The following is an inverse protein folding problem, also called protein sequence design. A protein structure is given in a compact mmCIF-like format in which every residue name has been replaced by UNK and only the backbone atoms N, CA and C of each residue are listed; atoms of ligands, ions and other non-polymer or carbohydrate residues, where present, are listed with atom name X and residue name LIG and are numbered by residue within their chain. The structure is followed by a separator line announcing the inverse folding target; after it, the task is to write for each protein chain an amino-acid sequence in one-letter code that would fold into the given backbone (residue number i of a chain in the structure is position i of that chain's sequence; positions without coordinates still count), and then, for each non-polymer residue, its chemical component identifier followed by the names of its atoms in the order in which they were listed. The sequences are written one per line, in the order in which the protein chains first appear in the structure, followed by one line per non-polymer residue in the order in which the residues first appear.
data_IF_157692812687
#
_entry.id   IF_157692812687
#
_cell.length_a   1.000
_cell.length_b   1.000
_cell.length_c   1.000
_cell.angle_alpha   90.00
_cell.angle_beta   90.00
_cell.angle_gamma   90.00
#
_symmetry.space_group_name_H-M   'P 1'
#
loop_
_entity.id
_entity.type
_entity.pdbx_description
1 polymer ?
#
# COMPACT_ATOMS: atom_id res chain seq x y z
N UNK A 1 -16.20 -10.33 -1.96
CA UNK A 1 -17.93 -11.18 -2.38
C UNK A 1 -17.63 -12.77 -1.99
N UNK A 2 -16.39 -13.77 -2.71
CA UNK A 2 -16.93 -14.74 -2.53
C UNK A 2 -16.91 -15.38 -1.07
N UNK A 3 -16.07 -14.37 0.06
CA UNK A 3 -16.19 -14.73 1.09
C UNK A 3 -17.37 -14.19 2.00
N UNK A 4 -18.18 -13.97 1.62
CA UNK A 4 -19.71 -13.52 2.27
C UNK A 4 -20.31 -14.51 1.25
N UNK A 5 -19.99 -15.57 0.44
CA UNK A 5 -21.11 -16.62 -0.10
C UNK A 5 -21.74 -15.78 -1.18
N UNK A 6 -21.29 -14.71 -1.93
CA UNK A 6 -21.60 -14.30 -3.04
C UNK A 6 -21.13 -15.22 -4.37
N UNK A 7 -22.40 -15.67 -5.18
CA UNK A 7 -21.53 -16.39 -6.35
C UNK A 7 -21.01 -15.50 -7.28
N UNK A 8 -19.59 -15.16 -7.45
CA UNK A 8 -18.89 -14.11 -8.20
C UNK A 8 -19.06 -14.46 -9.67
N UNK A 9 -18.96 -15.60 -10.44
CA UNK A 9 -18.84 -16.44 -11.52
C UNK A 9 -20.38 -16.11 -12.70
N UNK A 10 -21.32 -16.46 -11.40
CA UNK A 10 -22.62 -15.70 -11.90
C UNK A 10 -22.66 -14.49 -12.22
N UNK A 11 -22.04 -13.40 -11.24
CA UNK A 11 -22.71 -12.36 -11.33
C UNK A 11 -21.49 -10.91 -11.32
N UNK A 12 -20.43 -11.48 -11.58
CA UNK A 12 -19.19 -10.60 -11.64
C UNK A 12 -18.66 -10.88 -13.02
N UNK A 13 -18.41 -9.53 -13.48
CA UNK A 13 -17.19 -9.55 -14.50
C UNK A 13 -15.75 -8.52 -13.97
N UNK A 14 -14.89 -9.32 -14.43
CA UNK A 14 -13.54 -8.66 -14.58
C UNK A 14 -13.28 -7.77 -15.81
N UNK A 15 -12.72 -6.62 -15.71
CA UNK A 15 -12.22 -5.98 -17.21
C UNK A 15 -10.95 -5.34 -16.52
N UNK A 16 -9.72 -6.06 -16.79
CA UNK A 16 -8.54 -5.64 -17.28
C UNK A 16 -8.14 -6.13 -18.20
N UNK A 17 -6.67 -6.24 -18.69
CA UNK A 17 -5.84 -6.51 -19.79
C UNK A 17 -5.80 -8.02 -20.07
N UNK A 18 -6.47 -8.05 -21.33
CA UNK A 18 -6.87 -9.33 -21.98
C UNK A 18 -8.43 -9.67 -21.74
N UNK A 19 -9.03 -9.09 -21.11
CA UNK A 19 -10.70 -9.41 -20.86
C UNK A 19 -11.62 -8.00 -21.60
N UNK A 20 -12.86 -8.97 -21.96
CA UNK A 20 -13.79 -8.16 -22.92
C UNK A 20 -14.33 -7.29 -22.27
N UNK A 21 -14.46 -6.14 -23.04
CA UNK A 21 -15.33 -4.96 -22.45
C UNK A 21 -16.94 -5.33 -22.27
N UNK A 22 -17.56 -6.17 -22.85
CA UNK A 22 -18.83 -6.50 -23.09
C UNK A 22 -18.92 -7.36 -22.25
N UNK A 23 -20.36 -6.82 -20.97
CA UNK A 23 -20.63 -7.98 -20.33
C UNK A 23 -22.42 -7.82 -20.09
N UNK A 24 -22.74 -9.07 -19.77
CA UNK A 24 -24.37 -9.50 -18.84
C UNK A 24 -24.11 -9.58 -17.41
N UNK A 25 -23.08 -9.61 -16.81
CA UNK A 25 -22.82 -9.42 -15.58
C UNK A 25 -23.67 -8.38 -14.69
N UNK A 26 -24.14 -8.77 -13.41
CA UNK A 26 -24.54 -7.50 -12.89
C UNK A 26 -23.78 -6.46 -11.76
N UNK A 27 -22.39 -7.06 -11.63
CA UNK A 27 -21.41 -6.15 -11.59
C UNK A 27 -19.76 -6.54 -12.19
N UNK A 28 -19.83 -5.18 -12.19
CA UNK A 28 -18.35 -5.18 -13.27
C UNK A 28 -16.89 -4.23 -12.12
N UNK A 29 -15.89 -4.98 -12.52
CA UNK A 29 -15.19 -4.70 -11.47
C UNK A 29 -13.90 -4.36 -12.67
N UNK A 30 -13.37 -3.38 -12.58
CA UNK A 30 -12.17 -3.02 -13.35
C UNK A 30 -11.24 -1.88 -12.51
N UNK A 31 -10.00 -1.81 -13.57
CA UNK A 31 -9.35 -0.84 -12.94
C UNK A 31 -9.81 0.38 -13.95
N UNK A 32 -9.35 1.53 -13.32
CA UNK A 32 -9.63 2.78 -14.50
C UNK A 32 -8.94 2.59 -15.79
N UNK A 33 -7.54 1.92 -15.61
CA UNK A 33 -7.40 2.28 -17.10
C UNK A 33 -7.76 1.73 -17.85
N UNK A 34 -8.33 0.38 -17.68
CA UNK A 34 -9.11 0.05 -18.27
C UNK A 34 -10.48 0.54 -18.63
N UNK A 35 -11.28 1.31 -18.32
CA UNK A 35 -12.19 1.85 -18.18
C UNK A 35 -12.01 3.11 -19.09
N UNK A 36 -11.31 4.25 -19.20
CA UNK A 36 -10.72 5.67 -19.49
C UNK A 36 -11.01 5.85 -20.72
N UNK A 37 -10.86 4.89 -21.77
CA UNK A 37 -11.09 5.03 -23.46
C UNK A 37 -12.10 4.53 -23.33
N UNK A 38 -13.11 4.10 -22.50
CA UNK A 38 -14.50 3.62 -23.32
C UNK A 38 -15.36 4.43 -23.46
N UNK A 39 -16.47 4.83 -24.62
CA UNK A 39 -16.82 6.00 -24.29
C UNK A 39 -17.99 6.49 -23.55
N UNK A 40 -18.77 7.59 -23.68
CA UNK A 40 -19.70 7.52 -22.69
C UNK A 40 -20.52 6.92 -22.80
N UNK A 41 -20.99 6.07 -23.89
CA UNK A 41 -22.71 5.03 -24.01
C UNK A 41 -22.07 4.15 -23.52
N UNK A 42 -20.96 3.59 -22.84
CA UNK A 42 -20.51 2.23 -22.25
C UNK A 42 -20.93 2.31 -21.03
N UNK A 43 -21.03 3.77 -20.26
CA UNK A 43 -21.35 3.75 -19.16
C UNK A 43 -22.90 4.39 -18.51
N UNK A 44 -23.80 4.29 -19.76
CA UNK A 44 -25.21 4.63 -19.54
C UNK A 44 -25.65 3.57 -18.94
N UNK A 45 -25.58 2.20 -18.70
CA UNK A 45 -25.40 0.85 -18.24
C UNK A 45 -25.32 0.45 -16.90
N UNK A 46 -25.32 1.81 -16.18
CA UNK A 46 -24.57 1.73 -14.55
C UNK A 46 -24.91 2.54 -13.91
N UNK A 47 -26.18 2.26 -12.72
CA UNK A 47 -26.65 2.60 -12.08
C UNK A 47 -26.06 3.33 -10.86
N UNK A 48 -25.00 2.73 -10.80
CA UNK A 48 -23.95 2.14 -9.20
C UNK A 48 -22.46 2.20 -9.40
N UNK A 49 -22.19 3.24 -8.89
CA UNK A 49 -20.49 3.27 -8.95
C UNK A 49 -20.01 3.44 -7.37
N UNK A 50 -18.74 2.12 -7.15
CA UNK A 50 -18.17 2.45 -5.84
C UNK A 50 -16.94 2.88 -6.52
N UNK A 51 -16.52 3.53 -5.59
CA UNK A 51 -14.59 3.73 -6.23
C UNK A 51 -13.90 3.93 -5.16
N UNK A 52 -13.16 2.62 -5.12
CA UNK A 52 -12.37 2.20 -4.33
C UNK A 52 -10.98 3.44 -4.14
N UNK A 53 -10.56 3.25 -2.91
CA UNK A 53 -9.33 4.44 -2.57
C UNK A 53 -9.98 5.63 -3.14
N UNK A 54 -11.12 6.25 -3.36
CA UNK A 54 -11.66 7.33 -3.62
C UNK A 54 -10.74 8.35 -3.34
N UNK A 55 -10.10 8.67 -2.40
CA UNK A 55 -8.67 9.69 -2.32
C UNK A 55 -7.94 10.09 -3.34
N UNK A 56 -7.94 9.18 -4.78
CA UNK A 56 -7.12 8.97 -5.82
C UNK A 56 -7.95 9.88 -7.01
N UNK A 57 -9.26 9.92 -7.11
CA UNK A 57 -9.94 10.72 -7.43
C UNK A 57 -9.98 11.93 -7.78
N UNK A 58 -8.93 12.72 -7.04
CA UNK A 58 -8.63 14.36 -7.64
C UNK A 58 -7.65 13.70 -8.67
N UNK A 59 -7.49 13.08 -9.23
CA UNK A 59 -6.57 12.70 -10.21
C UNK A 59 -7.58 13.34 -11.77
N UNK A 60 -6.70 14.03 -12.85
CA UNK A 60 -7.82 14.42 -13.87
C UNK A 60 -8.51 13.11 -14.25
N UNK A 61 -7.42 11.86 -14.94
CA UNK A 61 -8.05 11.06 -15.55
C UNK A 61 -9.61 10.03 -14.57
N UNK A 62 -9.09 10.22 -13.32
CA UNK A 62 -10.17 9.78 -12.72
C UNK A 62 -11.48 10.29 -12.49
N UNK A 63 -11.34 11.88 -12.24
CA UNK A 63 -12.65 12.69 -12.38
C UNK A 63 -13.13 12.76 -13.70
N UNK A 64 -12.53 12.95 -15.07
CA UNK A 64 -13.14 12.27 -16.42
C UNK A 64 -13.84 11.33 -16.58
N UNK A 65 -13.42 10.04 -15.92
CA UNK A 65 -14.12 8.73 -15.88
C UNK A 65 -15.16 9.00 -15.30
N UNK A 66 -15.42 10.02 -14.02
CA UNK A 66 -16.46 10.14 -13.21
C UNK A 66 -17.70 10.97 -14.12
N UNK A 67 -17.01 12.04 -14.97
CA UNK A 67 -18.07 12.84 -15.59
C UNK A 67 -18.71 11.68 -16.71
N UNK A 68 -18.18 10.51 -17.65
CA UNK A 68 -18.76 9.96 -18.13
C UNK A 68 -20.18 9.07 -17.51
N UNK A 69 -20.16 9.15 -16.33
CA UNK A 69 -21.36 8.45 -15.35
C UNK A 69 -22.53 9.01 -15.23
N UNK A 70 -22.78 9.77 -16.07
CA UNK A 70 -24.20 10.76 -16.32
C UNK A 70 -25.56 10.43 -15.57
N UNK A 71 -25.98 9.07 -15.87
CA UNK A 71 -27.07 8.13 -15.48
C UNK A 71 -26.68 7.50 -14.01
N UNK A 72 -25.90 7.80 -13.76
CA UNK A 72 -25.17 6.61 -12.64
C UNK A 72 -25.85 7.53 -11.57
N UNK A 73 -26.67 7.19 -10.69
CA UNK A 73 -27.59 8.05 -9.72
C UNK A 73 -26.88 7.62 -8.46
N UNK A 74 -26.19 6.31 -7.69
CA UNK A 74 -26.00 6.21 -6.73
C UNK A 74 -24.24 6.32 -7.42
N UNK A 75 -23.33 7.21 -6.35
CA UNK A 75 -22.00 7.46 -6.30
C UNK A 75 -21.43 7.15 -5.00
N UNK A 76 -20.38 5.73 -4.55
CA UNK A 76 -19.82 5.74 -3.62
C UNK A 76 -18.32 5.82 -3.79
N UNK A 77 -17.53 6.61 -2.88
CA UNK A 77 -16.57 6.66 -2.56
C UNK A 77 -16.20 5.94 -1.65
N UNK A 78 -15.39 4.86 -1.32
CA UNK A 78 -14.53 4.90 -0.05
C UNK A 78 -13.02 4.43 0.20
N UNK A 79 -12.63 5.34 0.80
CA UNK A 79 -10.81 5.54 1.58
C UNK A 79 -10.53 5.17 2.88
N UNK A 80 -9.73 4.90 2.95
CA UNK A 80 -9.54 4.73 4.55
C UNK A 80 -8.66 5.22 4.80
N UNK A 81 -8.11 6.59 4.23
CA UNK A 81 -7.06 7.69 4.42
C UNK A 81 -7.57 8.92 3.33
N UNK A 82 -7.88 10.19 3.82
CA UNK A 82 -8.21 11.07 3.26
C UNK A 82 -7.05 11.97 3.54
N UNK A 83 -6.67 13.13 2.53
CA UNK A 83 -5.64 14.40 2.66
C UNK A 83 -6.31 15.23 3.37
N UNK A 84 -5.79 15.70 4.32
CA UNK A 84 -6.38 17.32 4.93
C UNK A 84 -6.17 18.64 3.50
N UNK A 85 -6.65 18.53 2.42
CA UNK A 85 -6.15 19.58 1.86
C UNK A 85 -7.88 19.71 1.15
N UNK A 86 -8.21 21.27 1.65
CA UNK A 86 -9.49 21.47 1.52
C UNK A 86 -10.03 21.11 -0.03
N UNK A 87 -9.04 21.81 -1.42
CA UNK A 87 -9.51 21.53 -2.47
C UNK A 87 -9.63 19.99 -3.11
N UNK A 88 -9.24 19.22 -2.81
CA UNK A 88 -8.93 17.80 -2.95
C UNK A 88 -10.79 17.06 -2.08
N UNK A 89 -11.27 17.49 -0.91
CA UNK A 89 -11.97 16.98 -0.27
C UNK A 89 -13.07 17.67 -1.13
N UNK A 90 -13.52 19.37 -1.66
CA UNK A 90 -14.38 19.36 -2.57
C UNK A 90 -14.82 18.99 -3.73
N UNK A 91 -13.25 18.56 -4.79
CA UNK A 91 -13.69 17.70 -5.74
C UNK A 91 -14.42 16.66 -5.39
N UNK A 92 -13.52 15.87 -4.58
CA UNK A 92 -14.07 14.14 -3.76
C UNK A 92 -16.02 14.14 -3.70
N UNK A 93 -16.04 15.55 -2.86
CA UNK A 93 -17.79 15.63 -2.48
C UNK A 93 -18.51 16.35 -3.52
N UNK A 94 -17.78 16.87 -4.47
CA UNK A 94 -18.83 16.92 -5.75
C UNK A 94 -18.68 15.79 -7.07
N UNK A 95 -17.91 14.71 -6.26
CA UNK A 95 -17.73 13.07 -7.46
C UNK A 95 -19.04 12.64 -6.30
N UNK A 96 -18.95 12.16 -5.64
CA UNK A 96 -19.34 11.66 -4.54
C UNK A 96 -20.65 11.57 -3.39
N UNK A 97 -20.57 13.13 -3.05
CA UNK A 97 -21.30 13.69 -2.40
C UNK A 97 -20.67 14.23 -0.80
N UNK A 98 -21.25 13.93 0.12
CA UNK A 98 -20.44 14.37 1.46
C UNK A 98 -19.94 13.53 2.04
N UNK A 99 -18.85 14.13 2.95
CA UNK A 99 -17.88 12.56 3.22
C UNK A 99 -18.69 12.38 4.82
N UNK A 100 -18.76 11.03 4.97
CA UNK A 100 -18.83 10.05 6.14
C UNK A 100 -17.97 9.88 6.82
N UNK A 101 -17.38 10.14 8.05
CA UNK A 101 -16.73 9.47 8.58
C UNK A 101 -16.94 8.14 9.69
N UNK A 102 -16.89 6.76 9.21
CA UNK A 102 -17.82 5.83 9.62
C UNK A 102 -17.19 5.57 11.48
N UNK A 103 -15.52 5.27 10.78
CA UNK A 103 -14.83 5.12 12.01
C UNK A 103 -13.56 5.78 12.32
N UNK A 104 -12.61 5.47 13.39
CA UNK A 104 -11.54 6.11 13.20
C UNK A 104 -10.46 4.93 13.80
N UNK A 105 -9.58 4.76 13.48
CA UNK A 105 -8.32 3.69 13.93
C UNK A 105 -8.51 3.26 15.49
N UNK A 106 -8.60 4.75 16.27
CA UNK A 106 -8.34 4.40 18.15
C UNK A 106 -10.01 3.70 18.32
N UNK A 107 -11.42 4.17 17.89
CA UNK A 107 -12.10 3.26 17.64
C UNK A 107 -11.98 2.07 17.59
N UNK A 108 -11.23 1.40 16.49
CA UNK A 108 -11.35 -0.28 16.16
C UNK A 108 -10.09 -0.80 17.09
N UNK A 109 -9.20 -0.21 17.57
CA UNK A 109 -7.91 -0.51 18.10
C UNK A 109 -9.25 -0.69 19.86
N UNK A 110 -9.66 -0.40 20.63
CA UNK A 110 -10.34 -0.49 21.53
C UNK A 110 -11.66 -1.25 21.55
N UNK A 111 -12.04 -1.25 20.35
CA UNK A 111 -13.09 -2.38 19.79
C UNK A 111 -12.50 -3.72 20.08
N UNK A 112 -11.14 -3.87 19.64
CA UNK A 112 -10.20 -5.39 19.63
C UNK A 112 -10.09 -5.54 18.11
N UNK A 113 -10.53 -4.55 17.00
CA UNK A 113 -10.51 -5.03 15.60
C UNK A 113 -9.50 -4.73 15.25
N UNK A 114 -9.13 -4.31 15.79
CA UNK A 114 -7.37 -3.98 15.12
C UNK A 114 -6.05 -4.28 16.32
N UNK A 115 -5.06 -4.60 15.80
CA UNK A 115 -3.60 -4.89 16.86
C UNK A 115 -3.81 -3.43 17.34
N UNK A 116 -2.78 -3.46 18.74
CA UNK A 116 -2.03 -2.38 19.27
C UNK A 116 -1.00 -1.84 18.72
N UNK A 117 -1.27 -0.60 18.56
CA UNK A 117 -0.24 0.46 17.55
C UNK A 117 1.39 0.69 18.39
N UNK A 118 2.83 0.82 18.50
CA UNK A 118 3.58 1.06 18.88
C UNK A 118 4.55 2.07 17.85
N UNK A 119 4.82 3.12 17.57
CA UNK A 119 5.57 4.01 17.00
C UNK A 119 7.08 4.26 17.61
N UNK A 120 8.17 4.08 16.80
CA UNK A 120 8.83 3.97 18.13
C UNK A 120 10.12 4.85 17.10
N UNK A 121 10.27 5.65 17.17
CA UNK A 121 11.39 7.10 16.24
C UNK A 121 12.95 7.07 16.83
N UNK A 122 13.42 6.20 15.85
CA UNK A 122 14.74 5.80 16.25
C UNK A 122 15.92 7.46 15.57
N UNK A 123 16.29 7.81 16.34
CA UNK A 123 16.81 9.20 15.86
C UNK A 123 18.57 8.57 15.70
N UNK A 124 18.76 8.48 14.57
CA UNK A 124 20.22 8.17 13.62
C UNK A 124 21.05 9.46 13.42
N UNK A 125 21.71 9.51 14.73
CA UNK A 125 23.20 10.96 14.35
C UNK A 125 24.03 10.87 13.23
N UNK A 126 23.80 11.28 12.85
CA UNK A 126 25.66 11.67 11.11
C UNK A 126 26.54 12.77 12.02
N UNK A 127 27.60 12.75 11.21
CA UNK A 127 28.63 13.35 11.59
C UNK A 127 28.41 14.96 11.18
N UNK A 128 28.99 15.81 12.01
CA UNK A 128 28.65 17.06 12.02
C UNK A 128 29.03 17.50 10.00
N UNK A 129 30.40 17.16 9.76
CA UNK A 129 30.87 17.05 8.22
C UNK A 129 29.49 16.29 7.30
N UNK A 130 29.52 15.33 7.37
CA UNK A 130 28.18 14.77 6.40
C UNK A 130 26.90 15.57 6.50
N UNK A 131 26.76 16.06 7.88
CA UNK A 131 24.74 16.84 7.90
C UNK A 131 25.62 18.42 7.12
N UNK A 132 27.00 18.92 7.16
CA UNK A 132 27.11 20.09 6.20
C UNK A 132 27.18 19.83 5.23
N UNK A 133 27.58 18.92 4.65
CA UNK A 133 27.62 18.92 3.15
C UNK A 133 26.22 18.16 2.32
N UNK A 134 25.47 17.55 3.10
CA UNK A 134 24.27 17.20 2.48
C UNK A 134 23.31 18.47 2.64
N UNK A 135 23.69 19.13 3.95
CA UNK A 135 22.43 20.75 3.94
C UNK A 135 22.44 21.54 2.52
N UNK A 136 23.63 21.21 2.09
CA UNK A 136 24.28 22.09 1.02
C UNK A 136 23.33 21.95 -0.58
N UNK A 137 22.94 20.25 -0.32
CA UNK A 137 22.48 20.05 -1.10
C UNK A 137 21.02 19.58 -1.60
N UNK A 138 20.72 19.18 -2.68
CA UNK A 138 18.77 19.38 -3.21
C UNK A 138 18.56 17.82 -2.37
N UNK A 139 17.16 18.02 -1.93
CA UNK A 139 16.32 16.67 -1.21
C UNK A 139 16.88 15.45 -2.02
N UNK A 140 17.12 15.46 -3.45
CA UNK A 140 17.79 14.04 -3.94
C UNK A 140 18.88 13.47 -3.27
N UNK A 141 19.69 14.82 -3.24
CA UNK A 141 21.22 14.31 -2.97
C UNK A 141 21.28 13.73 -0.80
N UNK A 142 19.86 13.85 -0.36
CA UNK A 142 19.75 14.06 1.03
C UNK A 142 19.39 12.72 0.98
N UNK A 143 18.46 11.98 0.34
CA UNK A 143 17.64 10.83 -0.05
C UNK A 143 18.94 9.71 -0.80
N UNK A 144 19.64 10.14 -1.52
CA UNK A 144 20.75 9.25 -2.14
C UNK A 144 21.93 8.98 -1.20
N UNK A 145 21.96 10.31 -0.53
CA UNK A 145 23.09 9.99 0.90
C UNK A 145 22.32 8.78 1.90
N UNK A 146 21.39 9.11 2.36
CA UNK A 146 20.57 8.40 3.30
C UNK A 146 20.42 6.97 2.95
N UNK A 147 20.27 6.38 1.45
CA UNK A 147 19.98 5.53 1.24
C UNK A 147 21.66 4.56 0.49
N UNK A 148 22.07 4.74 0.65
CA UNK A 148 24.15 5.00 0.38
C UNK A 148 24.87 4.76 1.76
N UNK A 149 24.72 5.06 3.12
CA UNK A 149 25.29 5.37 4.48
C UNK A 149 24.87 3.86 4.80
N UNK A 150 26.52 2.89 4.48
CA UNK A 150 26.49 1.61 5.12
C UNK A 150 26.07 1.61 6.63
N UNK A 151 26.40 2.86 7.50
CA UNK A 151 26.36 2.55 8.76
C UNK A 151 24.93 2.62 9.27
N UNK A 152 23.57 3.50 8.36
CA UNK A 152 22.64 3.40 8.41
C UNK A 152 21.72 2.21 7.94
N UNK A 153 22.47 1.57 6.67
CA UNK A 153 21.81 -0.01 6.34
C UNK A 153 22.02 -0.86 6.93
N UNK A 154 23.42 -1.05 7.91
CA UNK A 154 23.96 -1.84 8.93
C UNK A 154 23.13 -1.61 10.21
N UNK A 155 22.70 -0.44 10.60
CA UNK A 155 21.57 -0.50 11.63
C UNK A 155 20.52 -1.23 11.62
N UNK A 156 19.89 -0.68 10.26
CA UNK A 156 18.73 -1.15 9.73
C UNK A 156 18.64 -2.68 9.87
N UNK A 157 19.84 -3.24 9.13
CA UNK A 157 19.60 -5.06 8.83
C UNK A 157 19.73 -5.37 10.51
N UNK A 158 20.72 -4.87 11.67
CA UNK A 158 20.80 -5.32 12.70
C UNK A 158 19.06 -5.31 13.71
N UNK A 159 18.55 -3.96 13.17
CA UNK A 159 17.31 -4.14 13.81
C UNK A 159 16.27 -5.23 13.17
N UNK A 160 16.11 -5.16 12.16
CA UNK A 160 15.28 -6.40 11.46
C UNK A 160 15.69 -7.96 11.69
N UNK A 161 17.30 -8.17 12.47
CA UNK A 161 17.34 -9.19 12.48
C UNK A 161 17.00 -9.52 14.43
N UNK A 162 17.17 -8.70 15.03
CA UNK A 162 16.99 -8.40 16.57
C UNK A 162 15.33 -8.41 16.84
N UNK A 163 14.26 -7.68 15.80
CA UNK A 163 13.09 -7.77 15.82
C UNK A 163 12.37 -9.13 15.96
N UNK A 164 11.58 -10.07 17.06
CA UNK A 164 11.25 -11.56 16.84
C UNK A 164 10.20 -10.82 16.28
N UNK A 165 9.56 -11.94 15.57
CA UNK A 165 8.05 -12.02 14.71
C UNK A 165 8.54 -11.32 13.27
N UNK A 166 7.48 -11.63 12.24
CA UNK A 166 7.77 -11.42 11.41
C UNK A 166 7.58 -9.50 11.09
N UNK A 167 9.03 -9.34 10.35
CA UNK A 167 8.78 -8.24 10.16
C UNK A 167 9.42 -7.87 8.32
N UNK A 168 8.73 -6.25 8.53
CA UNK A 168 8.40 -5.89 7.20
C UNK A 168 9.89 -4.59 6.98
N UNK A 169 10.48 -4.45 6.27
CA UNK A 169 11.42 -3.77 5.86
C UNK A 169 10.92 -3.09 4.35
N UNK A 170 10.29 -1.78 4.81
CA UNK A 170 10.19 -0.53 3.47
C UNK A 170 11.08 0.35 3.23
N UNK A 171 10.81 -0.26 1.49
CA UNK A 171 11.78 1.26 0.96
C UNK A 171 11.47 1.43 -0.18
N UNK A 172 12.14 2.56 -1.14
CA UNK A 172 11.57 3.14 -2.20
C UNK A 172 12.56 2.70 -3.02
N UNK A 173 13.51 2.71 -3.24
CA UNK A 173 13.97 2.80 -4.65
C UNK A 173 15.25 0.79 -4.92
N UNK A 174 14.77 0.51 -5.78
CA UNK A 174 14.83 -0.85 -5.84
C UNK A 174 16.39 -1.15 -6.12
N UNK A 175 17.15 -1.07 -7.11
CA UNK A 175 18.50 -0.82 -7.38
C UNK A 175 19.56 -0.07 -6.33
N UNK A 176 19.29 0.93 -6.19
CA UNK A 176 20.12 1.83 -5.31
C UNK A 176 20.08 1.49 -3.62
N UNK A 177 18.60 0.95 -3.56
CA UNK A 177 18.60 0.51 -1.73
C UNK A 177 17.99 -0.79 -1.84
N UNK A 178 17.13 -1.19 -2.28
CA UNK A 178 16.17 -2.35 -1.52
C UNK A 178 16.85 -3.89 -2.17
N UNK A 179 17.26 -3.89 -2.99
CA UNK A 179 18.38 -5.12 -3.42
C UNK A 179 19.70 -5.07 -2.53
N UNK A 180 20.40 -4.27 -1.99
CA UNK A 180 21.46 -4.64 -1.09
C UNK A 180 21.33 -4.09 0.40
N UNK A 181 19.92 -3.78 0.89
CA UNK A 181 18.98 -4.11 1.94
C UNK A 181 18.49 -5.79 1.73
N UNK A 182 17.88 -5.87 1.25
CA UNK A 182 17.70 -8.00 0.84
C UNK A 182 18.93 -8.19 1.11
N UNK A 183 19.94 -8.14 0.39
CA UNK A 183 21.45 -9.18 0.50
C UNK A 183 21.95 -8.76 1.72
N UNK A 184 22.60 -7.74 2.24
CA UNK A 184 22.70 -7.86 3.51
C UNK A 184 22.59 -8.38 4.54
N UNK A 185 20.82 -8.31 4.40
CA UNK A 185 19.81 -9.26 5.71
C UNK A 185 19.98 -10.61 5.57
N UNK A 186 20.14 -10.97 4.08
CA UNK A 186 19.85 -12.43 3.77
C UNK A 186 21.15 -13.27 5.01
N UNK A 187 22.35 -12.48 3.92
CA UNK A 187 23.59 -13.09 4.42
C UNK A 187 23.75 -13.25 5.72
N UNK A 188 23.34 -12.27 6.70
CA UNK A 188 23.35 -12.71 8.17
C UNK A 188 22.22 -13.37 8.59
N UNK A 189 21.24 -13.58 8.27
CA UNK A 189 20.06 -13.91 8.44
C UNK A 189 20.57 -15.35 9.30
N UNK A 190 19.63 -16.28 10.65
CA UNK A 190 19.72 -17.53 10.70
C UNK A 190 19.35 -18.79 9.35
N UNK A 191 19.68 -19.58 9.31
CA UNK A 191 19.42 -20.59 8.35
C UNK A 191 18.05 -20.78 8.44
N UNK A 192 17.67 -20.66 9.47
CA UNK A 192 16.37 -21.30 9.74
C UNK A 192 15.13 -19.93 9.83
N UNK A 193 15.34 -18.75 9.37
CA UNK A 193 14.89 -17.21 9.25
C UNK A 193 14.57 -17.09 7.86
N UNK A 194 13.42 -17.08 7.35
CA UNK A 194 12.88 -16.73 5.73
C UNK A 194 13.35 -15.21 5.73
N UNK A 195 14.00 -15.02 4.47
CA UNK A 195 14.19 -13.42 4.00
C UNK A 195 13.93 -13.30 2.33
N UNK A 196 12.65 -12.77 2.28
CA UNK A 196 12.18 -12.07 1.26
C UNK A 196 12.05 -11.15 -0.01
N UNK A 197 12.64 -11.17 -0.68
CA UNK A 197 12.20 -9.90 -1.26
C UNK A 197 11.33 -9.55 -2.52
N UNK A 198 10.18 -8.80 -2.78
CA UNK A 198 9.38 -8.10 -3.12
C UNK A 198 9.28 -6.81 -4.03
N UNK A 199 9.03 -6.69 -5.12
CA UNK A 199 9.37 -5.22 -6.04
C UNK A 199 8.57 -5.33 -6.74
N UNK A 200 8.54 -4.20 -7.89
CA UNK A 200 7.02 -4.00 -9.16
C UNK A 200 7.71 -5.53 -9.89
N UNK A 201 8.98 -5.74 -10.13
CA UNK A 201 8.99 -6.62 -10.66
C UNK A 201 8.92 -8.45 -11.15
N UNK A 202 8.67 -8.30 -9.70
CA UNK A 202 8.31 -9.98 -9.07
C UNK A 202 6.77 -10.10 -9.78
N UNK A 203 6.55 -11.19 -10.44
CA UNK A 203 5.46 -11.51 -10.54
C UNK A 203 4.05 -11.57 -9.96
N UNK A 204 2.81 -11.18 -10.10
CA UNK A 204 1.69 -11.61 -9.00
C UNK A 204 1.45 -12.51 -8.43
N UNK A 205 1.40 -13.84 -8.83
CA UNK A 205 1.61 -15.18 -8.32
C UNK A 205 2.42 -15.52 -7.36
N UNK A 206 3.65 -15.19 -8.12
CA UNK A 206 4.79 -15.08 -6.59
C UNK A 206 4.65 -14.28 -5.64
N UNK A 207 4.52 -13.24 -5.82
CA UNK A 207 4.18 -12.67 -4.54
C UNK A 207 3.22 -13.15 -3.86
N UNK A 208 1.91 -13.61 -4.15
CA UNK A 208 0.76 -14.62 -3.64
C UNK A 208 1.53 -15.13 -3.01
N UNK A 209 2.01 -16.43 -3.49
CA UNK A 209 2.98 -17.45 -3.15
C UNK A 209 3.81 -16.81 -1.84
N UNK A 210 4.52 -15.94 -1.68
CA UNK A 210 5.30 -15.27 -1.02
C UNK A 210 4.34 -15.30 0.09
N UNK A 211 3.34 -14.41 -0.13
CA UNK A 211 2.11 -13.86 1.38
C UNK A 211 1.59 -15.00 1.77
N UNK A 212 1.27 -16.33 0.86
CA UNK A 212 0.89 -17.86 1.55
C UNK A 212 1.80 -18.28 2.58
N UNK A 213 3.24 -18.07 2.33
CA UNK A 213 4.47 -18.42 3.14
C UNK A 213 4.52 -18.02 4.14
N UNK A 214 4.56 -16.43 4.22
CA UNK A 214 4.77 -15.76 5.60
C UNK A 214 3.47 -15.40 6.35
N UNK A 215 2.71 -15.85 5.96
CA UNK A 215 1.17 -16.12 6.96
C UNK A 215 1.10 -17.21 7.46
N UNK A 216 1.81 -18.10 7.21
CA UNK A 216 2.41 -19.24 8.12
C UNK A 216 3.52 -19.54 9.04
N UNK A 217 4.02 -18.41 8.59
CA UNK A 217 5.63 -18.35 9.18
C UNK A 217 5.39 -17.58 10.63
N UNK A 218 6.42 -17.82 11.56
CA UNK A 218 6.54 -17.10 12.47
C UNK A 218 7.15 -15.65 12.79
N UNK A 219 8.41 -15.73 11.99
CA UNK A 219 9.55 -14.93 12.16
C UNK A 219 10.18 -14.65 10.69
N UNK A 220 9.65 -14.21 9.90
CA UNK A 220 10.03 -14.03 8.56
C UNK A 220 10.45 -12.65 8.46
N UNK A 221 11.39 -12.18 7.48
CA UNK A 221 11.85 -10.84 6.96
C UNK A 221 11.50 -10.39 5.78
N UNK A 222 10.27 -9.87 5.77
CA UNK A 222 10.32 -9.30 3.44
C UNK A 222 10.39 -8.20 4.30
N UNK A 223 11.44 -7.90 2.77
CA UNK A 223 12.21 -6.29 2.01
C UNK A 223 11.42 -5.94 1.16
N UNK A 224 10.61 -5.22 1.02
CA UNK A 224 9.35 -4.48 0.16
C UNK A 224 9.65 -3.39 -0.55
N UNK A 225 9.26 -3.20 -1.27
CA UNK A 225 9.46 -1.88 -1.88
C UNK A 225 8.08 -1.00 -1.60
N UNK A 226 7.56 0.16 -1.05
CA UNK A 226 6.38 0.80 -0.92
C UNK A 226 5.24 0.54 -1.79
N UNK A 227 5.54 0.84 -3.50
CA UNK A 227 4.46 0.81 -3.88
C UNK A 227 3.96 -0.74 -4.05
N UNK A 228 4.74 -1.54 -4.04
CA UNK A 228 4.27 -2.76 -4.92
C UNK A 228 3.32 -3.67 -3.17
N UNK A 229 3.40 -2.87 -1.54
CA UNK A 229 3.29 -3.70 -0.69
C UNK A 229 2.14 -2.73 -0.12
N UNK A 230 2.06 -1.52 -0.87
CA UNK A 230 0.69 -0.78 -0.78
C UNK A 230 -0.26 -1.00 -1.24
N UNK A 231 -0.38 -1.15 -2.37
CA UNK A 231 -1.18 -1.89 -3.76
C UNK A 231 -1.75 -3.73 -3.77
N UNK A 232 -0.97 -4.09 -3.17
CA UNK A 232 -1.37 -5.70 -3.57
C UNK A 232 -1.08 -7.05 -2.21
N UNK A 233 -0.05 -6.84 -1.35
CA UNK A 233 0.45 -7.82 -0.52
C UNK A 233 -0.22 -7.29 0.56
N UNK A 234 -1.00 -8.50 0.77
CA UNK A 234 -2.06 -8.29 2.14
C UNK A 234 -1.42 -9.49 3.57
N UNK A 235 -0.55 -9.26 4.35
CA UNK A 235 0.06 -9.81 5.28
C UNK A 235 -0.80 -9.60 6.57
N UNK A 236 -1.68 -10.43 7.14
CA UNK A 236 -2.30 -10.49 8.10
C UNK A 236 -1.57 -10.65 9.13
N UNK A 237 -0.50 -11.34 9.23
CA UNK A 237 0.58 -11.97 10.47
C UNK A 237 1.76 -10.84 10.19
N UNK A 238 1.62 -9.60 9.90
CA UNK A 238 2.85 -8.80 10.04
C UNK A 238 3.11 -7.83 11.41
N UNK A 239 3.88 -8.30 12.54
CA UNK A 239 4.25 -7.79 13.81
C UNK A 239 5.13 -6.46 13.78
N UNK A 240 6.30 -6.05 12.82
CA UNK A 240 7.39 -4.69 12.66
C UNK A 240 7.27 -4.42 11.61
N UNK A 241 7.56 -3.10 11.68
CA UNK A 241 7.40 -2.32 10.14
C UNK A 241 8.71 -1.49 10.53
N UNK A 242 9.51 -1.74 9.34
CA UNK A 242 10.69 -0.96 9.63
C UNK A 242 11.08 0.26 8.13
N UNK A 243 10.67 1.38 8.55
CA UNK A 243 10.27 2.54 7.40
C UNK A 243 12.08 2.75 7.45
N UNK A 244 12.71 2.01 5.77
CA UNK A 244 14.21 1.65 5.57
C UNK A 244 14.08 3.06 4.45
N UNK A 245 13.43 3.44 3.87
CA UNK A 245 13.51 4.95 3.29
C UNK A 245 12.85 5.87 3.66
N UNK A 246 13.67 6.91 3.81
CA UNK A 246 12.70 8.27 4.33
C UNK A 246 11.20 8.60 2.83
N UNK A 247 9.99 8.76 3.46
CA UNK A 247 8.91 8.86 3.07
C UNK A 247 8.12 10.20 3.13
N UNK A 248 7.81 10.83 2.55
CA UNK A 248 7.03 12.45 2.59
C UNK A 248 5.37 11.89 2.38
N UNK A 249 4.80 10.90 2.05
CA UNK A 249 3.65 11.22 1.58
C UNK A 249 2.99 10.23 3.11
N UNK A 250 2.33 11.30 3.49
CA UNK A 250 1.34 11.05 4.38
C UNK A 250 0.51 9.62 4.59
N UNK A 251 -0.15 9.13 3.33
CA UNK A 251 -1.16 8.38 2.42
C UNK A 251 -0.30 6.97 2.68
N UNK A 252 0.81 6.96 1.87
CA UNK A 252 1.65 6.11 1.66
C UNK A 252 2.04 5.54 3.09
N UNK A 253 2.25 6.06 4.49
CA UNK A 253 2.79 5.97 5.55
C UNK A 253 1.70 5.71 6.85
N UNK A 254 0.60 5.72 6.40
CA UNK A 254 -0.90 5.91 6.70
C UNK A 254 -1.15 4.15 6.26
N UNK A 255 -1.34 4.12 5.18
CA UNK A 255 -1.50 2.68 4.49
C UNK A 255 -0.79 1.57 4.75
N UNK A 256 0.75 1.59 5.04
CA UNK A 256 1.57 1.09 5.34
C UNK A 256 1.28 0.69 6.84
N UNK A 257 1.44 1.82 7.97
CA UNK A 257 0.90 0.99 8.93
C UNK A 257 -0.45 0.50 8.85
N UNK A 258 -1.16 0.69 8.40
CA UNK A 258 -3.02 0.44 8.78
C UNK A 258 -2.72 -1.41 8.00
N UNK A 259 -2.13 -1.83 7.21
CA UNK A 259 -1.61 -3.40 7.41
C UNK A 259 -0.93 -3.82 8.47
N UNK A 260 -0.12 -3.32 8.87
CA UNK A 260 0.77 -3.90 10.37
C UNK A 260 -0.59 -4.15 11.69
N UNK A 261 -1.72 -3.12 11.37
CA UNK A 261 -2.79 -2.80 12.22
C UNK A 261 -3.61 -4.46 12.08
N UNK A 262 -3.71 -5.18 11.35
CA UNK A 262 -4.69 -6.25 10.79
C UNK A 262 -4.69 -7.12 12.29
N UNK A 263 -5.38 -8.02 12.55
CA UNK A 263 -5.14 -8.91 13.63
C UNK A 263 -4.81 -10.20 12.86
N UNK A 264 -4.08 -10.62 13.41
CA UNK A 264 -3.50 -12.55 13.10
C UNK A 264 -3.69 -13.12 13.87
N UNK A 265 -3.38 -14.27 13.83
CA UNK A 265 -3.51 -15.62 14.86
C UNK A 265 -2.49 -15.60 16.25
N UNK A 266 -1.13 -15.02 15.82
CA UNK A 266 -0.79 -14.87 16.52
C UNK A 266 -0.24 -13.29 17.23
N UNK A 267 -1.13 -12.73 16.84
CA UNK A 267 -1.03 -11.05 17.41
C UNK A 267 -1.89 -10.43 18.63
#
# INVERSE_FOLDING_TARGET
FKSYGWNVSKNCHRLYSGYSNQTDKKVLISTWQSLYKLPKTYFEQFGVVFGDEAHLFKSKSLTELMTKLVDCKYRVGLTGTLDGAHTHKLVLEGLFGAVNKVTSTRKLMDRKQLSNLVVRCLILKHTEENSKIVAQGKYQDEVDYLVSSKSRQNFIRNLALKLEGNTLCLFQLVEKHGQNLYDIIKDKADAKRKVFYIFGGVEADEREAIRGIVEKEKDAIIVASYGTFSTGVNIKNLHNIIFASPSKSRIRNLQSIGRGLRLGDNK
#
